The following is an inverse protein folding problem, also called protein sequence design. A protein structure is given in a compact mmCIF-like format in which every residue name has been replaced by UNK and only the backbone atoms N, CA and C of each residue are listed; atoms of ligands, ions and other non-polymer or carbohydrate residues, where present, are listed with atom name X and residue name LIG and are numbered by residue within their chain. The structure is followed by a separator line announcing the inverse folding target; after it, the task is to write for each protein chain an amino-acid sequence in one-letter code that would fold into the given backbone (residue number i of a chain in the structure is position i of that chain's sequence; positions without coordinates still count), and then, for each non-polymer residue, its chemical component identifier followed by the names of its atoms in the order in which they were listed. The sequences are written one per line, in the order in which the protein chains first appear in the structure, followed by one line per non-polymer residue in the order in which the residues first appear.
data_IF_787660013256
#
_entry.id   IF_787660013256
#
_cell.length_a   1.000
_cell.length_b   1.000
_cell.length_c   1.000
_cell.angle_alpha   90.00
_cell.angle_beta   90.00
_cell.angle_gamma   90.00
#
_symmetry.space_group_name_H-M   'P 1'
#
loop_
_entity.id
_entity.type
_entity.pdbx_description
1 polymer ?
#
# COMPACT_ATOMS: atom_id res chain seq x y z
N UNK A 1 -58.66 -24.09 42.63
CA UNK A 1 -57.31 -24.78 43.04
C UNK A 1 -57.11 -25.31 41.84
N UNK A 2 -57.69 -26.22 40.92
CA UNK A 2 -57.44 -26.79 39.60
C UNK A 2 -56.91 -25.82 38.48
N UNK A 3 -58.35 -25.17 38.39
CA UNK A 3 -57.78 -23.76 37.05
C UNK A 3 -56.66 -23.25 37.01
N UNK A 4 -55.92 -22.69 38.64
CA UNK A 4 -54.49 -22.22 39.17
C UNK A 4 -53.34 -23.07 38.39
N UNK A 5 -53.77 -24.63 38.97
CA UNK A 5 -52.63 -25.22 37.99
C UNK A 5 -52.36 -25.60 36.63
N UNK A 6 -53.52 -25.42 36.04
CA UNK A 6 -54.06 -25.42 34.78
C UNK A 6 -53.17 -23.91 34.27
N UNK A 7 -53.48 -22.93 34.86
CA UNK A 7 -52.88 -21.81 34.51
C UNK A 7 -51.40 -21.61 34.38
N UNK A 8 -50.82 -22.01 35.11
CA UNK A 8 -49.35 -22.47 35.97
C UNK A 8 -48.76 -23.06 35.09
N UNK A 9 -49.46 -24.34 34.67
CA UNK A 9 -48.59 -25.66 33.57
C UNK A 9 -48.93 -25.05 32.18
N UNK A 10 -49.43 -24.45 31.62
CA UNK A 10 -49.55 -23.07 30.17
C UNK A 10 -48.23 -22.04 30.50
N UNK A 11 -48.52 -21.62 31.63
CA UNK A 11 -47.24 -20.35 31.46
C UNK A 11 -46.00 -20.92 31.55
N UNK A 12 -45.55 -22.14 32.20
CA UNK A 12 -44.46 -22.81 32.13
C UNK A 12 -43.93 -23.56 30.93
N UNK A 13 -45.36 -24.03 30.10
CA UNK A 13 -44.55 -24.55 28.67
C UNK A 13 -44.59 -23.31 27.79
N UNK A 14 -45.36 -22.25 27.65
CA UNK A 14 -45.30 -21.17 26.81
C UNK A 14 -43.55 -20.79 27.01
N UNK A 15 -43.07 -20.87 28.45
CA UNK A 15 -41.54 -20.01 28.34
C UNK A 15 -40.59 -21.07 27.47
N UNK A 16 -41.14 -22.23 28.35
CA UNK A 16 -40.08 -23.08 27.62
C UNK A 16 -39.97 -23.19 26.56
N UNK A 17 -41.21 -23.06 25.55
CA UNK A 17 -41.10 -23.31 23.99
C UNK A 17 -40.73 -21.92 23.75
N UNK A 18 -40.49 -20.92 24.20
CA UNK A 18 -40.02 -19.73 24.00
C UNK A 18 -38.56 -19.51 24.21
N UNK A 19 -37.96 -20.45 25.51
CA UNK A 19 -36.56 -20.35 25.67
C UNK A 19 -36.00 -21.32 24.88
N UNK A 20 -37.14 -22.74 24.14
CA UNK A 20 -36.17 -23.66 23.35
C UNK A 20 -36.28 -22.84 21.78
N UNK A 21 -37.16 -21.94 21.61
CA UNK A 21 -37.10 -21.48 19.91
C UNK A 21 -35.66 -20.15 20.17
N UNK A 22 -35.69 -19.31 21.16
CA UNK A 22 -34.68 -18.77 20.77
C UNK A 22 -32.99 -19.50 20.88
N UNK A 23 -33.38 -20.47 21.98
CA UNK A 23 -31.97 -21.57 21.81
C UNK A 23 -31.69 -22.27 20.73
N UNK A 24 -32.55 -22.63 19.65
CA UNK A 24 -32.30 -23.03 18.25
C UNK A 24 -31.75 -22.19 17.76
N UNK A 25 -32.06 -20.43 17.29
CA UNK A 25 -32.15 -19.79 16.70
C UNK A 25 -30.72 -19.74 16.65
N UNK A 26 -30.47 -19.31 18.37
CA UNK A 26 -28.84 -19.22 18.23
C UNK A 26 -27.70 -19.56 18.18
N UNK A 27 -28.33 -21.11 18.12
CA UNK A 27 -27.74 -22.56 17.92
C UNK A 27 -27.63 -22.41 15.93
N UNK A 28 -28.48 -21.85 15.64
CA UNK A 28 -28.82 -21.99 13.91
C UNK A 28 -27.81 -20.62 13.26
N UNK A 29 -27.82 -19.48 14.22
CA UNK A 29 -26.70 -18.27 13.63
C UNK A 29 -25.39 -18.99 13.80
N UNK A 30 -24.73 -19.78 15.42
CA UNK A 30 -23.45 -20.09 15.27
C UNK A 30 -23.03 -20.88 14.70
N UNK A 31 -23.84 -22.15 13.89
CA UNK A 31 -23.47 -22.74 12.91
C UNK A 31 -23.32 -21.84 11.36
N UNK A 32 -24.13 -21.15 10.74
CA UNK A 32 -23.65 -20.22 9.96
C UNK A 32 -23.00 -19.61 10.13
N UNK A 33 -22.23 -18.64 11.12
CA UNK A 33 -21.18 -17.52 11.82
C UNK A 33 -19.84 -18.94 11.25
N UNK A 34 -20.15 -20.25 11.91
CA UNK A 34 -18.68 -21.09 11.47
C UNK A 34 -18.91 -21.47 10.28
N UNK A 35 -19.81 -21.39 9.15
CA UNK A 35 -19.75 -21.72 8.14
C UNK A 35 -18.87 -20.16 7.37
N UNK A 36 -19.02 -19.15 7.55
CA UNK A 36 -18.49 -18.03 7.13
C UNK A 36 -17.41 -17.88 7.51
N UNK A 37 -16.97 -18.07 8.83
CA UNK A 37 -15.91 -18.30 9.48
C UNK A 37 -14.67 -19.22 8.63
N UNK A 38 -15.16 -20.41 8.03
CA UNK A 38 -14.26 -21.27 7.23
C UNK A 38 -14.54 -20.47 5.88
N UNK A 39 -15.25 -20.45 5.09
CA UNK A 39 -15.31 -19.54 3.76
C UNK A 39 -14.23 -18.66 3.74
N UNK A 40 -14.54 -17.51 4.97
CA UNK A 40 -13.34 -16.60 5.18
C UNK A 40 -11.75 -17.18 5.16
N UNK A 41 -11.44 -18.14 5.89
CA UNK A 41 -10.36 -18.79 5.93
C UNK A 41 -9.92 -19.17 4.65
N UNK A 42 -10.78 -19.83 4.05
CA UNK A 42 -10.18 -20.05 2.81
C UNK A 42 -10.02 -19.09 1.74
N UNK A 43 -10.78 -18.17 2.03
CA UNK A 43 -10.16 -17.07 0.98
C UNK A 43 -9.02 -16.39 0.84
N UNK A 44 -8.84 -16.14 3.09
CA UNK A 44 -7.68 -15.74 2.62
C UNK A 44 -6.38 -16.57 2.88
N UNK A 45 -6.28 -18.21 2.71
CA UNK A 45 -5.35 -18.64 2.31
C UNK A 45 -5.13 -18.66 1.17
N UNK A 46 -6.23 -18.44 0.04
CA UNK A 46 -6.64 -18.59 -1.50
C UNK A 46 -5.60 -16.97 -1.87
N UNK A 47 -6.08 -15.77 -0.97
CA UNK A 47 -5.53 -14.80 -1.21
C UNK A 47 -3.81 -14.67 -0.78
N UNK A 48 -3.44 -15.29 0.25
CA UNK A 48 -2.25 -15.63 0.30
C UNK A 48 -1.17 -16.23 -0.23
N UNK A 49 -1.55 -17.81 -0.88
CA UNK A 49 -1.25 -18.35 -1.82
C UNK A 49 -1.02 -17.59 -3.36
N UNK A 50 -2.27 -16.85 -3.60
CA UNK A 50 -1.87 -15.74 -4.90
C UNK A 50 -1.08 -14.94 -4.47
N UNK A 51 -0.84 -14.24 -3.33
CA UNK A 51 0.04 -13.13 -2.79
C UNK A 51 1.84 -13.19 -3.19
N UNK A 52 2.01 -15.25 -2.42
CA UNK A 52 3.12 -15.46 -2.64
C UNK A 52 3.47 -16.07 -3.94
N UNK A 53 2.74 -16.24 -4.64
CA UNK A 53 2.95 -16.33 -6.20
C UNK A 53 3.46 -15.59 -6.80
N UNK A 54 2.40 -14.33 -6.52
CA UNK A 54 2.73 -13.09 -7.64
C UNK A 54 4.25 -12.85 -7.31
N UNK A 55 4.62 -12.52 -5.89
CA UNK A 55 5.60 -11.99 -5.21
C UNK A 55 7.11 -12.78 -5.52
N UNK A 56 7.00 -14.07 -6.12
CA UNK A 56 8.00 -14.85 -6.95
C UNK A 56 7.98 -14.42 -8.05
N UNK A 57 6.88 -14.75 -9.16
CA UNK A 57 7.29 -13.96 -10.19
C UNK A 57 7.55 -12.75 -10.26
N UNK A 58 7.09 -11.73 -9.58
CA UNK A 58 7.36 -10.52 -9.24
C UNK A 58 9.35 -10.69 -9.36
N UNK A 59 9.85 -11.18 -8.56
CA UNK A 59 11.25 -11.39 -7.61
C UNK A 59 12.29 -11.89 -9.07
N UNK A 60 11.55 -12.79 -9.58
CA UNK A 60 12.27 -13.77 -10.85
C UNK A 60 12.28 -12.23 -11.89
N UNK A 61 11.20 -11.99 -12.24
CA UNK A 61 11.34 -10.50 -13.51
C UNK A 61 12.14 -9.49 -12.99
N UNK A 62 12.12 -9.21 -11.83
CA UNK A 62 13.25 -8.43 -10.91
C UNK A 62 14.46 -9.10 -11.57
N UNK A 63 14.95 -9.97 -11.19
CA UNK A 63 16.24 -10.29 -11.59
C UNK A 63 16.62 -10.86 -12.69
N UNK A 64 15.52 -11.20 -13.35
CA UNK A 64 15.91 -11.42 -14.94
C UNK A 64 16.00 -9.89 -15.79
N UNK A 65 15.46 -8.49 -15.09
CA UNK A 65 15.43 -7.22 -15.81
C UNK A 65 17.42 -6.64 -14.94
N UNK A 66 17.75 -6.89 -16.90
CA UNK A 66 18.92 -6.02 -16.84
C UNK A 66 18.83 -4.35 -16.64
N UNK A 67 19.74 -3.65 -15.86
CA UNK A 67 19.50 -2.15 -15.43
C UNK A 67 20.93 -1.58 -16.33
N UNK A 68 20.99 -1.20 -16.87
CA UNK A 68 21.84 -0.68 -17.85
C UNK A 68 21.86 0.46 -17.07
N UNK A 69 22.14 0.63 -15.69
CA UNK A 69 22.52 2.09 -14.73
C UNK A 69 24.04 2.19 -15.34
N UNK A 70 24.58 3.25 -14.94
CA UNK A 70 25.79 4.12 -15.02
C UNK A 70 26.62 3.76 -13.55
N UNK A 71 27.88 3.39 -13.50
CA UNK A 71 28.40 3.31 -12.33
C UNK A 71 27.82 4.31 -10.98
N UNK A 72 27.59 3.84 -9.70
CA UNK A 72 27.23 3.68 -8.72
C UNK A 72 28.18 4.82 -8.24
N UNK A 73 29.28 5.47 -7.91
CA UNK A 73 30.44 6.13 -7.80
C UNK A 73 29.92 7.47 -8.81
N UNK A 74 29.46 7.37 -9.94
CA UNK A 74 29.28 9.06 -10.44
C UNK A 74 28.11 9.96 -10.17
N UNK A 75 28.21 10.53 -10.54
CA UNK A 75 27.49 11.92 -9.74
C UNK A 75 26.43 12.38 -10.80
N UNK A 76 25.30 12.55 -10.59
CA UNK A 76 24.02 13.35 -11.29
C UNK A 76 24.00 14.68 -11.48
N UNK A 77 23.80 15.54 -11.75
CA UNK A 77 22.73 17.01 -11.34
C UNK A 77 21.76 17.00 -11.75
N UNK A 78 20.41 17.01 -10.75
CA UNK A 78 19.01 17.51 -11.29
C UNK A 78 18.88 18.51 -10.77
N UNK A 79 17.94 19.31 -11.59
CA UNK A 79 17.57 20.56 -11.81
C UNK A 79 16.01 20.70 -11.92
N UNK A 80 15.36 20.17 -10.08
CA UNK A 80 14.15 20.89 -9.78
C UNK A 80 13.83 21.84 -9.41
N UNK A 81 12.74 22.29 -10.39
CA UNK A 81 11.91 23.81 -10.65
C UNK A 81 12.96 24.91 -10.37
N UNK A 82 13.93 24.87 -10.67
CA UNK A 82 15.42 25.62 -10.67
C UNK A 82 16.34 25.38 -10.04
N UNK A 83 16.06 24.54 -8.88
CA UNK A 83 16.82 24.62 -7.97
C UNK A 83 17.81 23.06 -8.07
N UNK A 84 19.34 22.89 -7.87
CA UNK A 84 20.02 22.34 -8.50
C UNK A 84 20.54 21.15 -6.94
N UNK A 85 20.29 19.63 -7.28
CA UNK A 85 20.56 18.87 -6.40
C UNK A 85 22.08 18.18 -7.49
N UNK A 86 23.37 18.20 -6.26
CA UNK A 86 23.98 16.59 -7.16
C UNK A 86 24.00 15.72 -6.35
N UNK A 87 23.84 14.55 -6.29
CA UNK A 87 24.33 13.08 -6.11
C UNK A 87 24.67 12.42 -6.60
N UNK A 88 25.14 10.70 -5.87
CA UNK A 88 25.53 9.68 -6.83
C UNK A 88 24.50 9.01 -7.24
N UNK A 89 24.83 7.99 -8.36
CA UNK A 89 23.81 6.93 -9.29
C UNK A 89 23.48 6.42 -8.11
N UNK A 90 24.37 5.71 -7.01
CA UNK A 90 23.41 4.32 -5.76
C UNK A 90 22.46 5.26 -5.26
N UNK A 91 22.10 6.88 -4.92
CA UNK A 91 21.00 6.79 -3.78
C UNK A 91 19.86 7.11 -5.25
N UNK A 92 20.26 7.72 -6.25
CA UNK A 92 18.94 7.72 -6.84
C UNK A 92 18.58 6.18 -7.69
N UNK A 93 18.91 4.98 -7.58
CA UNK A 93 18.76 4.03 -8.48
C UNK A 93 18.12 2.56 -6.46
N UNK A 94 18.05 3.50 -5.72
CA UNK A 94 17.66 2.49 -4.82
C UNK A 94 16.06 2.00 -4.92
N UNK A 95 15.02 3.11 -5.51
CA UNK A 95 14.06 2.14 -6.52
C UNK A 95 14.33 1.93 -7.67
N UNK A 96 14.53 0.81 -7.95
CA UNK A 96 15.03 0.69 -9.68
C UNK A 96 14.06 1.06 -10.59
N UNK A 97 12.82 1.00 -10.54
CA UNK A 97 11.84 1.58 -11.03
C UNK A 97 11.46 3.12 -11.12
N UNK A 98 11.83 3.69 -10.16
CA UNK A 98 11.77 4.85 -10.18
C UNK A 98 12.07 5.97 -11.59
N UNK A 99 11.73 7.06 -11.59
CA UNK A 99 11.85 7.85 -12.51
C UNK A 99 12.99 8.76 -12.13
N UNK A 100 13.68 8.66 -11.01
CA UNK A 100 14.97 9.12 -10.50
C UNK A 100 16.14 8.21 -11.06
N UNK A 101 16.07 6.89 -11.22
CA UNK A 101 16.83 5.28 -11.37
C UNK A 101 16.46 5.35 -13.24
N UNK A 102 15.68 5.77 -13.75
CA UNK A 102 15.76 5.74 -15.16
C UNK A 102 17.01 6.65 -15.37
N UNK A 103 16.66 7.53 -15.24
CA UNK A 103 18.19 9.15 -15.42
C UNK A 103 19.21 8.43 -15.19
N UNK A 104 19.55 7.48 -14.21
CA UNK A 104 20.72 6.83 -14.23
C UNK A 104 20.95 6.13 -15.36
N UNK A 105 19.96 5.88 -16.30
CA UNK A 105 20.93 4.58 -17.14
C UNK A 105 21.09 4.93 -18.25
N UNK A 106 22.20 4.13 -19.10
CA UNK A 106 23.06 4.58 -20.30
C UNK A 106 22.68 5.21 -21.22
N UNK A 107 21.55 4.99 -21.70
CA UNK A 107 20.52 5.84 -22.45
C UNK A 107 19.13 6.24 -21.09
N UNK A 108 19.41 7.66 -20.98
CA UNK A 108 17.84 8.46 -19.86
C UNK A 108 17.02 8.45 -21.06
N UNK A 109 15.62 8.92 -20.61
CA UNK A 109 14.74 9.00 -21.22
C UNK A 109 14.34 10.50 -21.64
N UNK A 110 15.00 11.08 -20.92
CA UNK A 110 14.82 12.76 -21.17
C UNK A 110 16.94 13.14 -21.57
N UNK A 111 16.89 13.77 -22.20
CA UNK A 111 18.12 14.95 -22.64
C UNK A 111 18.45 15.59 -21.79
N UNK A 112 19.85 15.70 -21.10
CA UNK A 112 20.54 16.69 -20.01
C UNK A 112 20.34 17.93 -21.13
N UNK A 113 20.43 18.73 -20.12
CA UNK A 113 20.56 20.37 -20.28
C UNK A 113 21.64 20.83 -20.81
N UNK A 114 21.93 22.12 -21.43
CA UNK A 114 23.53 22.22 -22.13
C UNK A 114 24.39 22.36 -20.71
N UNK A 115 24.53 22.47 -19.48
CA UNK A 115 25.33 22.59 -17.95
C UNK A 115 25.16 21.14 -17.79
N UNK A 116 25.05 19.93 -18.51
CA UNK A 116 25.07 18.92 -18.09
C UNK A 116 23.45 18.11 -16.90
N UNK A 117 22.75 19.32 -16.47
CA UNK A 117 21.53 18.96 -15.43
C UNK A 117 20.80 18.19 -16.13
N UNK A 118 20.07 17.14 -15.26
CA UNK A 118 18.22 16.73 -15.76
C UNK A 118 17.38 17.49 -15.33
N UNK A 119 16.39 19.00 -16.15
CA UNK A 119 15.33 19.31 -15.72
C UNK A 119 14.21 18.63 -15.13
N UNK A 120 13.37 18.70 -13.94
CA UNK A 120 12.43 18.22 -13.93
C UNK A 120 11.42 19.34 -13.00
N UNK A 121 10.09 19.57 -13.80
CA UNK A 121 9.58 20.80 -13.42
C UNK A 121 8.49 20.73 -12.22
N UNK A 122 9.49 20.38 -11.18
CA UNK A 122 8.68 19.87 -9.82
C UNK A 122 8.92 20.83 -8.57
N UNK A 123 8.34 20.52 -7.45
CA UNK A 123 8.64 20.97 -6.16
C UNK A 123 9.89 20.84 -5.82
N UNK A 124 11.24 21.88 -5.26
CA UNK A 124 12.79 21.22 -4.66
C UNK A 124 12.14 21.29 -3.58
N UNK A 125 11.33 22.12 -2.84
CA UNK A 125 11.03 22.14 -1.47
C UNK A 125 10.63 20.98 -0.68
N UNK A 126 9.65 20.20 -1.69
CA UNK A 126 9.29 18.50 -1.43
C UNK A 126 10.63 18.13 -1.79
N UNK A 127 11.04 18.28 -2.89
CA UNK A 127 12.26 16.82 -3.38
C UNK A 127 13.47 16.73 -2.11
N UNK A 128 13.72 18.15 -1.77
CA UNK A 128 15.00 17.67 -0.67
C UNK A 128 14.56 16.51 0.53
N UNK A 129 13.34 16.03 0.44
CA UNK A 129 12.91 15.63 1.56
C UNK A 129 12.76 13.83 0.85
N UNK A 130 12.28 13.74 -0.42
CA UNK A 130 12.64 12.31 -0.89
C UNK A 130 14.19 12.49 -0.99
N UNK A 131 15.09 13.40 -1.21
CA UNK A 131 16.74 13.01 -1.26
C UNK A 131 16.85 12.62 0.06
N UNK A 132 16.30 13.17 1.25
CA UNK A 132 17.12 12.76 2.92
C UNK A 132 16.11 11.25 3.26
N UNK A 133 15.25 10.87 2.03
CA UNK A 133 14.48 9.56 2.53
C UNK A 133 15.96 8.72 1.86
N UNK A 134 16.04 8.64 0.64
CA UNK A 134 16.38 8.09 -0.26
C UNK A 134 17.82 7.73 0.43
N UNK A 135 18.53 8.83 0.96
CA UNK A 135 19.78 8.92 1.73
C UNK A 135 20.08 7.93 2.64
N UNK A 136 18.75 8.28 4.00
CA UNK A 136 18.60 7.91 5.54
C UNK A 136 17.57 7.07 5.37
N UNK A 137 16.86 7.18 4.69
CA UNK A 137 14.74 6.40 5.33
C UNK A 137 14.51 7.12 5.84
N UNK A 138 14.87 8.68 6.61
CA UNK A 138 14.21 9.26 7.49
C UNK A 138 12.84 10.21 6.64
N UNK A 139 11.78 9.96 7.70
CA UNK A 139 10.57 10.61 7.11
C UNK A 139 10.23 12.04 7.72
N UNK A 140 9.79 12.86 7.56
CA UNK A 140 9.17 14.10 7.91
C UNK A 140 8.37 14.12 9.55
N UNK A 141 8.42 14.77 10.48
CA UNK A 141 7.36 14.34 11.02
C UNK A 141 5.65 15.27 11.10
N UNK A 142 5.83 16.15 10.73
CA UNK A 142 4.71 16.94 9.93
C UNK A 142 3.68 16.03 9.06
N UNK A 143 2.53 16.37 9.42
CA UNK A 143 1.56 15.50 8.46
C UNK A 143 1.59 15.89 7.57
N UNK A 144 1.30 17.09 7.10
CA UNK A 144 0.81 18.12 5.91
C UNK A 144 1.59 17.77 4.72
N UNK A 145 2.94 18.13 5.45
CA UNK A 145 4.45 18.03 4.73
C UNK A 145 4.43 16.42 3.80
N UNK A 146 4.14 15.31 4.85
CA UNK A 146 4.03 13.78 4.50
C UNK A 146 3.01 13.45 3.19
N UNK A 147 2.23 14.15 3.44
CA UNK A 147 0.85 14.01 2.32
C UNK A 147 1.64 14.98 0.84
N UNK A 148 2.23 15.83 1.29
CA UNK A 148 2.89 16.57 -0.06
C UNK A 148 4.14 15.56 -1.03
N UNK A 149 4.90 15.30 -0.11
CA UNK A 149 5.75 14.17 0.01
C UNK A 149 5.37 13.28 -0.31
N UNK A 150 3.93 12.42 -0.08
CA UNK A 150 3.51 11.27 -1.01
C UNK A 150 3.03 11.70 -2.31
N UNK A 151 2.35 12.56 -2.13
CA UNK A 151 2.25 13.02 -4.07
C UNK A 151 3.41 12.96 -4.90
N UNK A 152 4.36 14.04 -4.30
CA UNK A 152 5.78 13.43 -4.94
C UNK A 152 6.22 12.19 -5.21
N UNK A 153 6.13 11.40 -4.02
CA UNK A 153 6.39 9.77 -4.32
C UNK A 153 5.98 9.00 -4.96
N UNK A 154 4.51 9.30 -5.68
CA UNK A 154 3.70 8.70 -6.65
C UNK A 154 4.22 9.39 -8.14
N UNK A 155 4.71 10.70 -7.86
CA UNK A 155 5.12 11.33 -9.38
C UNK A 155 6.45 10.92 -9.59
N UNK A 156 7.76 10.59 -9.18
CA UNK A 156 8.92 10.03 -9.00
C UNK A 156 8.81 8.50 -9.13
N UNK A 157 8.04 7.99 -8.67
CA UNK A 157 7.16 6.30 -8.13
C UNK A 157 7.79 5.73 -7.71
N UNK A 158 8.19 6.47 -6.24
CA UNK A 158 9.16 5.87 -5.12
C UNK A 158 7.99 5.01 -4.38
N UNK A 159 8.39 3.47 -4.59
CA UNK A 159 7.48 2.55 -3.90
C UNK A 159 7.79 2.67 -2.61
N UNK A 160 9.30 3.03 -2.26
CA UNK A 160 9.69 2.58 -0.79
C UNK A 160 9.00 3.52 -0.11
N UNK A 161 9.15 5.11 -0.71
CA UNK A 161 8.71 6.02 0.38
C UNK A 161 7.55 5.79 0.26
N UNK A 162 6.51 5.63 -0.84
CA UNK A 162 5.36 5.61 -0.67
C UNK A 162 4.46 4.79 0.43
N UNK A 163 5.42 3.33 0.55
CA UNK A 163 5.61 2.39 1.48
C UNK A 163 4.95 2.86 2.64
N UNK A 164 6.73 3.54 2.73
CA UNK A 164 7.10 4.17 4.07
C UNK A 164 5.78 5.30 4.71
N UNK A 165 5.50 6.07 4.00
CA UNK A 165 4.81 7.03 4.09
C UNK A 165 2.79 6.40 4.42
N UNK A 166 3.20 5.76 3.87
CA UNK A 166 1.70 4.58 4.04
C UNK A 166 1.49 3.60 5.68
N UNK A 167 2.44 3.43 5.90
CA UNK A 167 3.27 2.56 7.69
C UNK A 167 2.54 3.66 8.52
N UNK A 168 3.11 5.07 8.34
CA UNK A 168 2.87 5.86 9.47
C UNK A 168 1.45 5.36 10.31
N UNK A 169 1.26 5.74 11.40
CA UNK A 169 -0.04 5.61 12.50
C UNK A 169 -0.24 6.77 12.51
N UNK A 170 -1.98 6.38 12.27
CA UNK A 170 -2.61 7.90 12.44
C UNK A 170 -2.68 8.51 10.79
N UNK A 171 -2.10 8.38 9.90
CA UNK A 171 -2.09 9.44 8.63
C UNK A 171 -3.27 8.31 7.58
N UNK A 172 -4.49 8.66 7.88
CA UNK A 172 -6.07 8.38 7.93
C UNK A 172 -6.21 9.32 6.54
N UNK A 173 -5.43 9.28 5.54
CA UNK A 173 -5.92 10.02 3.90
C UNK A 173 -6.66 9.48 2.93
N UNK A 174 -7.81 9.84 2.06
CA UNK A 174 -8.17 9.39 1.79
C UNK A 174 -7.13 8.89 -0.60
N UNK A 175 -6.49 9.66 -0.44
CA UNK A 175 -5.15 9.41 -1.02
C UNK A 175 -4.63 8.45 -1.35
N UNK A 176 -4.54 7.51 0.17
CA UNK A 176 -3.87 6.24 0.10
C UNK A 176 -4.84 4.97 -0.75
N UNK A 177 -6.21 5.55 -0.31
CA UNK A 177 -7.13 4.64 -1.32
C UNK A 177 -7.68 4.74 -2.42
N UNK A 178 -7.28 5.83 -3.17
CA UNK A 178 -7.84 5.64 -4.89
C UNK A 178 -6.64 5.18 -5.76
N UNK A 179 -5.60 4.68 -5.10
CA UNK A 179 -4.52 3.59 -6.27
C UNK A 179 -4.66 2.42 -6.36
N UNK A 180 -5.79 1.48 -5.13
CA UNK A 180 -6.50 0.28 -5.43
C UNK A 180 -7.25 0.22 -6.14
N UNK A 181 -8.45 1.02 -6.61
CA UNK A 181 -9.31 1.63 -7.43
C UNK A 181 -9.04 1.26 -9.31
N UNK A 182 -7.61 1.74 -9.57
CA UNK A 182 -7.55 1.86 -10.59
C UNK A 182 -6.93 0.53 -11.55
N UNK A 183 -6.36 -0.44 -11.02
CA UNK A 183 -5.94 -1.66 -11.05
C UNK A 183 -7.18 -2.80 -11.62
N UNK A 184 -8.14 -2.28 -11.21
CA UNK A 184 -9.14 -2.90 -11.07
C UNK A 184 -10.25 -2.88 -12.83
N UNK A 185 -9.65 -1.49 -12.70
CA UNK A 185 -10.47 -1.06 -14.45
C UNK A 185 -9.79 -1.53 -15.49
N UNK A 186 -8.26 -1.95 -15.36
CA UNK A 186 -7.57 -2.35 -16.97
C UNK A 186 -8.14 -3.67 -17.45
N UNK A 187 -9.27 -4.57 -16.61
CA UNK A 187 -9.47 -6.13 -17.11
C UNK A 187 -11.02 -5.98 -17.13
N UNK A 188 -11.23 -5.27 -18.81
CA UNK A 188 -12.74 -5.87 -19.15
C UNK A 188 -11.77 -5.43 -20.48
#
# INVERSE_FOLDING_TARGET
KKKKKTILKLIRLKIRMSCQRVWDEMNNQERELRKEGFQLKEIWRKTMDLHAANERERTKLENEAHFDFLPGEECIILNIGGEKFETSVNILIKDRWSVLAALCKTTPPISKQPDGSFFIDRDWWIFRHIMQFLRNQTLPQDRDLLLELYDEAHFYRLHSLSAAIQSVPGLDDDRFFSTINTTAATSN
#
